data_IF_056768094855
#
_entry.id   IF_056768094855
#
_cell.length_a   1.000
_cell.length_b   1.000
_cell.length_c   1.000
_cell.angle_alpha   90.00
_cell.angle_beta   90.00
_cell.angle_gamma   90.00
#
_symmetry.space_group_name_H-M   'P 1'
#
loop_
_entity.id
_entity.type
_entity.pdbx_description
1 polymer ?
#
# COMPACT_ATOMS: atom_id res chain seq x y z
N UNK A 1 -11.16 -19.84 17.47
CA UNK A 1 -11.52 -19.84 16.17
C UNK A 1 -10.48 -19.71 14.93
N UNK A 2 -9.08 -20.19 15.41
CA UNK A 2 -7.70 -20.31 14.45
C UNK A 2 -8.11 -21.23 12.98
N UNK A 3 -9.04 -22.29 13.28
CA UNK A 3 -9.58 -23.09 12.06
C UNK A 3 -10.06 -22.66 11.28
N UNK A 4 -11.60 -22.07 11.69
CA UNK A 4 -12.08 -20.98 10.78
C UNK A 4 -11.29 -20.07 9.45
N UNK A 5 -10.12 -19.54 10.47
CA UNK A 5 -9.45 -18.34 9.52
C UNK A 5 -8.21 -19.06 8.40
N UNK A 6 -7.98 -20.54 9.07
CA UNK A 6 -6.85 -20.36 8.26
C UNK A 6 -7.99 -21.53 7.18
N UNK A 7 -9.32 -21.80 7.52
CA UNK A 7 -9.79 -23.02 6.17
C UNK A 7 -10.20 -21.66 5.39
N UNK A 8 -11.03 -20.68 5.81
CA UNK A 8 -10.93 -19.71 4.84
C UNK A 8 -9.57 -18.99 3.45
N UNK A 9 -8.55 -18.79 4.34
CA UNK A 9 -7.44 -18.97 3.72
C UNK A 9 -7.09 -19.70 2.60
N UNK A 10 -7.26 -21.14 3.12
CA UNK A 10 -7.10 -22.73 2.15
C UNK A 10 -7.88 -22.48 1.34
N UNK A 11 -9.41 -22.13 1.52
CA UNK A 11 -10.10 -22.04 0.73
C UNK A 11 -10.00 -21.07 -0.64
N UNK A 12 -9.69 -19.59 -0.03
CA UNK A 12 -9.72 -18.47 -1.15
C UNK A 12 -8.12 -19.08 -1.90
N UNK A 13 -6.93 -19.64 -1.61
CA UNK A 13 -5.90 -20.40 -2.44
C UNK A 13 -6.33 -21.40 -3.11
N UNK A 14 -7.26 -22.35 -2.74
CA UNK A 14 -7.95 -22.70 -3.95
C UNK A 14 -9.00 -22.66 -4.96
N UNK A 15 -9.80 -21.82 -4.63
CA UNK A 15 -10.63 -21.15 -5.61
C UNK A 15 -9.60 -20.25 -6.73
N UNK A 16 -8.51 -20.22 -6.54
CA UNK A 16 -7.73 -19.48 -7.82
C UNK A 16 -6.73 -20.41 -8.82
N UNK A 17 -6.68 -21.80 -8.18
CA UNK A 17 -6.01 -22.82 -9.05
C UNK A 17 -6.42 -23.64 -10.01
N UNK A 18 -8.43 -23.76 -9.90
CA UNK A 18 -8.75 -25.07 -10.49
C UNK A 18 -9.73 -24.72 -11.39
N UNK A 19 -10.20 -23.66 -11.45
CA UNK A 19 -11.47 -22.95 -12.37
C UNK A 19 -11.94 -22.10 -13.68
N UNK A 20 -10.83 -21.96 -14.33
CA UNK A 20 -10.80 -21.10 -15.53
C UNK A 20 -9.64 -22.18 -16.98
N UNK A 21 -9.24 -22.98 -16.22
CA UNK A 21 -8.32 -23.53 -17.15
C UNK A 21 -8.74 -24.55 -18.44
N UNK A 22 -10.01 -24.45 -18.56
CA UNK A 22 -10.41 -25.73 -19.61
C UNK A 22 -11.08 -24.63 -20.75
N UNK A 23 -11.63 -23.48 -20.61
CA UNK A 23 -12.32 -22.41 -21.83
C UNK A 23 -11.23 -22.15 -22.67
N UNK A 24 -10.23 -21.46 -22.42
CA UNK A 24 -9.21 -20.62 -22.85
C UNK A 24 -8.14 -21.29 -24.01
N UNK A 25 -7.72 -22.70 -24.12
CA UNK A 25 -7.50 -23.26 -24.88
C UNK A 25 -7.42 -23.67 -26.39
N UNK A 26 -8.62 -23.52 -26.23
CA UNK A 26 -9.67 -24.04 -27.67
C UNK A 26 -9.66 -22.80 -28.57
N UNK A 27 -9.31 -21.49 -27.96
CA UNK A 27 -9.60 -20.27 -29.31
C UNK A 27 -7.81 -19.72 -29.59
N UNK A 28 -7.19 -19.91 -29.16
CA UNK A 28 -5.87 -19.81 -29.64
C UNK A 28 -5.05 -20.50 -31.15
N UNK A 29 -5.82 -21.44 -31.08
CA UNK A 29 -5.25 -22.98 -32.32
C UNK A 29 -5.45 -21.88 -33.56
N UNK A 30 -6.03 -20.90 -34.35
CA UNK A 30 -6.70 -20.54 -35.96
C UNK A 30 -6.04 -19.45 -36.05
N UNK A 31 -5.12 -18.21 -35.00
CA UNK A 31 -4.41 -17.25 -35.68
C UNK A 31 -3.05 -16.91 -36.10
N UNK A 32 -2.45 -18.29 -36.16
CA UNK A 32 -0.65 -18.44 -36.48
C UNK A 32 -0.78 -19.09 -37.76
N UNK A 33 -1.16 -18.69 -38.97
CA UNK A 33 -0.39 -18.93 -40.15
C UNK A 33 -0.12 -17.96 -40.96
N UNK A 34 1.42 -17.67 -40.66
CA UNK A 34 2.26 -17.61 -41.99
C UNK A 34 2.76 -15.97 -42.58
N UNK A 35 4.23 -15.68 -42.78
CA UNK A 35 4.39 -14.41 -42.72
C UNK A 35 5.49 -13.72 -44.11
N UNK A 36 5.80 -12.63 -44.13
CA UNK A 36 7.15 -12.38 -44.96
C UNK A 36 6.95 -11.15 -44.07
N UNK A 37 8.43 -10.32 -44.62
CA UNK A 37 9.61 -10.15 -45.16
C UNK A 37 9.67 -8.78 -45.65
N UNK A 38 10.75 -7.63 -45.65
CA UNK A 38 11.94 -7.71 -45.46
C UNK A 38 12.75 -6.24 -45.51
N UNK A 39 13.93 -6.05 -45.58
CA UNK A 39 14.57 -4.51 -46.28
C UNK A 39 14.42 -3.78 -45.36
N UNK A 40 15.88 -2.45 -44.85
CA UNK A 40 17.50 -2.62 -45.83
C UNK A 40 18.37 -1.73 -44.71
N UNK A 41 19.92 -2.19 -45.26
CA UNK A 41 20.73 -1.56 -44.34
C UNK A 41 21.70 -0.47 -44.87
N UNK A 42 21.96 0.45 -44.43
CA UNK A 42 22.65 1.69 -44.89
C UNK A 42 23.65 2.14 -43.68
N UNK A 43 24.78 2.26 -44.03
CA UNK A 43 26.22 2.14 -43.23
C UNK A 43 26.67 3.58 -44.03
N UNK A 44 27.01 4.98 -43.37
CA UNK A 44 28.28 5.67 -43.46
C UNK A 44 27.88 7.22 -41.99
N UNK A 45 29.24 7.79 -42.26
CA UNK A 45 30.22 7.54 -41.11
C UNK A 45 30.29 9.10 -40.00
N UNK A 46 30.37 8.93 -38.99
CA UNK A 46 31.07 10.07 -38.35
C UNK A 46 31.39 11.36 -38.01
N UNK A 47 30.92 11.32 -37.11
CA UNK A 47 30.69 12.60 -35.99
C UNK A 47 30.94 12.14 -34.46
N UNK A 48 32.79 12.74 -33.71
CA UNK A 48 32.79 12.27 -32.54
C UNK A 48 32.08 13.09 -31.97
N UNK A 49 31.78 12.63 -30.57
CA UNK A 49 31.23 13.08 -29.28
C UNK A 49 31.53 12.11 -28.24
N UNK A 50 31.93 11.81 -27.59
CA UNK A 50 31.89 11.36 -25.78
C UNK A 50 31.88 10.22 -25.78
N UNK A 51 32.56 9.30 -25.61
CA UNK A 51 33.04 7.60 -25.29
C UNK A 51 32.32 8.03 -23.62
N UNK A 52 31.03 7.75 -23.13
CA UNK A 52 30.00 6.96 -22.35
C UNK A 52 30.59 5.65 -22.33
N UNK A 53 31.24 4.96 -21.61
CA UNK A 53 31.24 3.33 -21.53
C UNK A 53 29.52 2.80 -21.47
N UNK A 54 29.41 1.88 -22.82
CA UNK A 54 27.95 1.15 -22.64
C UNK A 54 28.43 -0.27 -21.90
N UNK A 55 28.56 -0.32 -20.86
CA UNK A 55 28.84 -1.83 -20.26
C UNK A 55 27.18 -2.35 -20.86
N UNK A 56 27.68 -3.42 -21.02
CA UNK A 56 26.35 -4.02 -22.22
C UNK A 56 24.83 -4.00 -21.72
N UNK A 57 24.23 -4.08 -22.71
CA UNK A 57 22.61 -4.49 -21.99
C UNK A 57 22.12 -5.56 -21.42
N UNK A 58 22.75 -5.38 -20.64
CA UNK A 58 21.64 -6.35 -19.92
C UNK A 58 20.64 -5.55 -19.94
N UNK A 59 19.31 -6.25 -20.01
CA UNK A 59 18.12 -6.13 -20.11
C UNK A 59 17.74 -5.94 -18.14
N UNK A 60 18.01 -4.49 -17.84
CA UNK A 60 17.69 -4.46 -16.25
C UNK A 60 15.78 -5.13 -16.35
N UNK A 61 15.86 -5.95 -16.02
CA UNK A 61 14.50 -6.32 -15.40
C UNK A 61 13.65 -5.68 -14.68
N UNK A 62 12.47 -4.65 -14.79
CA UNK A 62 11.95 -4.40 -14.25
C UNK A 62 12.12 -4.85 -12.58
N UNK A 63 12.08 -4.58 -11.62
CA UNK A 63 12.05 -4.73 -9.77
C UNK A 63 10.81 -5.12 -9.58
N UNK A 64 9.72 -5.06 -10.40
CA UNK A 64 8.56 -5.40 -9.77
C UNK A 64 7.55 -6.45 -11.18
N UNK A 65 6.71 -6.81 -11.15
CA UNK A 65 6.08 -7.58 -11.67
C UNK A 65 4.86 -7.58 -10.74
N UNK A 66 3.50 -7.92 -12.05
CA UNK A 66 2.56 -8.07 -11.63
C UNK A 66 2.04 -9.28 -11.40
N UNK A 67 1.34 -9.37 -10.49
CA UNK A 67 0.43 -10.77 -10.47
C UNK A 67 -0.72 -11.16 -12.01
N UNK A 68 -0.72 -12.22 -12.54
CA UNK A 68 -1.17 -13.05 -13.83
C UNK A 68 -2.29 -12.50 -13.33
N UNK A 69 -3.19 -13.00 -12.51
CA UNK A 69 -4.61 -11.95 -12.83
C UNK A 69 -4.46 -10.67 -11.87
N UNK A 70 -4.97 -10.21 -12.55
CA UNK A 70 -5.21 -8.30 -11.83
C UNK A 70 -6.32 -7.75 -12.32
N UNK A 71 -6.82 -6.52 -12.41
CA UNK A 71 -8.06 -5.83 -13.02
C UNK A 71 -7.39 -5.16 -14.10
N UNK A 72 -7.84 -5.37 -15.17
CA UNK A 72 -7.76 -4.97 -16.74
C UNK A 72 -8.71 -3.70 -16.87
N UNK A 73 -7.96 -2.80 -16.08
CA UNK A 73 -8.84 -1.44 -16.20
C UNK A 73 -6.98 -0.33 -16.18
N UNK A 74 -6.45 -0.48 -16.36
CA UNK A 74 -5.23 0.11 -16.66
C UNK A 74 -4.77 1.05 -15.53
N UNK A 75 -5.49 0.20 -14.15
CA UNK A 75 -4.61 0.83 -13.02
C UNK A 75 -3.53 -0.05 -12.54
N UNK A 76 -3.45 -1.31 -12.61
CA UNK A 76 -2.09 -2.22 -12.09
C UNK A 76 -0.86 -1.77 -12.46
N UNK A 77 -1.16 -1.90 -14.51
CA UNK A 77 -0.04 -1.22 -15.67
C UNK A 77 0.14 0.25 -14.96
N UNK A 78 -0.29 0.81 -14.87
CA UNK A 78 0.19 2.26 -14.74
C UNK A 78 0.89 2.62 -13.53
N UNK A 79 -0.22 1.80 -12.25
CA UNK A 79 0.62 1.49 -10.89
C UNK A 79 2.27 0.87 -10.81
N UNK A 80 2.19 -0.18 -11.32
CA UNK A 80 3.29 -0.85 -11.73
C UNK A 80 4.72 0.03 -12.18
N UNK A 81 4.19 0.53 -13.39
CA UNK A 81 5.25 1.78 -13.47
C UNK A 81 5.56 2.65 -12.93
N UNK A 82 4.98 3.08 -11.79
CA UNK A 82 5.58 4.24 -11.11
C UNK A 82 6.10 3.29 -10.01
N UNK A 83 5.97 2.09 -9.33
CA UNK A 83 6.63 1.35 -8.46
C UNK A 83 7.81 0.86 -9.42
N UNK A 84 7.74 0.99 -10.57
CA UNK A 84 9.68 0.20 -11.59
C UNK A 84 10.29 1.73 -11.58
N UNK A 85 9.78 3.40 -11.52
CA UNK A 85 10.31 4.36 -11.40
C UNK A 85 11.04 4.83 -10.44
N UNK A 86 9.97 4.53 -9.18
CA UNK A 86 10.85 4.97 -7.78
C UNK A 86 12.40 4.78 -7.47
N UNK A 87 12.85 5.08 -6.74
CA UNK A 87 13.95 5.31 -6.07
C UNK A 87 13.67 4.01 -4.88
N UNK A 88 14.73 3.28 -4.86
CA UNK A 88 14.55 1.76 -3.72
C UNK A 88 13.97 2.42 -2.55
N UNK A 89 14.80 3.28 -1.96
CA UNK A 89 14.88 4.01 -0.44
C UNK A 89 13.73 5.02 -0.58
N UNK A 90 12.72 5.77 -1.59
CA UNK A 90 11.44 6.16 -1.33
C UNK A 90 10.34 5.46 -1.04
N UNK A 91 10.46 4.00 -1.39
CA UNK A 91 9.31 2.79 -1.40
C UNK A 91 9.40 2.61 0.14
N UNK A 92 8.24 3.28 0.67
CA UNK A 92 7.89 2.98 2.20
C UNK A 92 6.59 2.39 2.76
N UNK A 93 6.47 2.17 3.64
CA UNK A 93 4.68 1.44 3.98
C UNK A 93 3.87 2.24 4.32
N UNK A 94 4.25 3.27 5.19
CA UNK A 94 3.43 4.58 5.30
C UNK A 94 3.59 5.52 3.79
N UNK A 95 4.35 5.33 3.19
CA UNK A 95 4.04 6.40 2.54
C UNK A 95 3.57 5.96 0.52
N UNK A 96 3.29 6.31 0.08
CA UNK A 96 2.67 5.95 -1.31
C UNK A 96 4.14 6.30 -2.12
N UNK A 97 4.69 5.75 -3.40
CA UNK A 97 5.93 6.07 -4.11
C UNK A 97 5.36 7.22 -4.88
N UNK A 98 6.10 8.56 -5.36
CA UNK A 98 5.85 9.60 -5.99
C UNK A 98 4.90 9.34 -6.98
N UNK A 99 3.72 9.72 -7.42
CA UNK A 99 2.77 9.61 -8.33
C UNK A 99 2.97 10.72 -9.50
N UNK A 100 3.55 11.07 -10.38
CA UNK A 100 3.68 11.77 -11.14
C UNK A 100 2.35 11.43 -12.17
N UNK A 101 2.41 10.37 -12.13
CA UNK A 101 0.89 10.14 -13.19
C UNK A 101 -0.31 10.79 -13.10
N UNK A 102 -1.23 11.82 -13.71
CA UNK A 102 -2.16 12.76 -13.58
C UNK A 102 -3.49 11.78 -13.04
N UNK A 103 -3.78 10.43 -13.48
CA UNK A 103 -4.33 9.62 -13.61
C UNK A 103 -4.67 8.82 -12.13
N UNK A 104 -3.32 8.61 -11.52
CA UNK A 104 -3.45 7.92 -10.19
C UNK A 104 -2.97 8.94 -9.38
N UNK A 105 -3.93 9.16 -8.85
CA UNK A 105 -3.36 9.91 -7.74
C UNK A 105 -3.78 9.34 -6.33
N UNK A 106 -3.02 10.00 -4.78
CA UNK A 106 -3.17 9.54 -3.62
C UNK A 106 -5.05 10.38 -3.58
N UNK A 107 -5.81 9.91 -2.92
CA UNK A 107 -7.47 10.58 -2.60
C UNK A 107 -6.97 11.40 -1.51
N UNK A 108 -7.54 12.50 -1.77
CA UNK A 108 -7.61 14.43 -1.18
C UNK A 108 -8.21 13.82 0.38
N UNK A 109 -7.98 13.90 1.40
CA UNK A 109 -8.56 14.25 2.81
C UNK A 109 -8.14 15.69 2.75
N UNK A 110 -9.12 16.26 3.24
CA UNK A 110 -9.18 17.67 3.92
C UNK A 110 -8.89 17.42 5.12
N UNK A 111 -8.20 18.16 5.55
CA UNK A 111 -7.49 18.30 7.27
C UNK A 111 -8.18 19.10 7.86
N UNK A 112 -8.67 18.38 9.15
CA UNK A 112 -9.47 18.91 10.25
C UNK A 112 -8.52 19.57 11.29
N UNK A 113 -9.39 21.18 11.59
CA UNK A 113 -8.50 21.71 12.29
C UNK A 113 -9.42 22.87 13.30
N UNK A 114 -8.97 23.41 14.46
CA UNK A 114 -9.64 23.80 15.42
C UNK A 114 -10.44 22.93 16.24
N UNK A 115 -11.53 23.77 16.53
CA UNK A 115 -12.12 23.05 17.67
C UNK A 115 -13.23 21.18 17.26
N UNK A 116 -13.01 21.54 15.55
CA UNK A 116 -13.43 20.38 15.28
C UNK A 116 -12.74 19.11 15.62
N UNK A 117 -11.16 19.51 15.41
CA UNK A 117 -10.38 18.03 15.88
C UNK A 117 -10.96 17.66 17.38
N UNK A 118 -11.83 18.23 18.37
CA UNK A 118 -11.72 17.81 19.30
C UNK A 118 -12.74 16.91 19.36
N UNK A 119 -14.36 17.52 19.05
CA UNK A 119 -15.40 16.99 18.03
C UNK A 119 -15.20 15.68 17.58
N UNK A 120 -14.14 15.26 16.51
CA UNK A 120 -13.93 14.70 15.59
C UNK A 120 -13.20 13.12 16.61
N UNK A 121 -12.00 13.57 17.57
CA UNK A 121 -11.16 12.55 18.05
C UNK A 121 -12.00 12.32 19.49
N UNK A 122 -13.10 12.78 20.11
CA UNK A 122 -14.52 12.34 21.28
C UNK A 122 -14.89 11.64 20.45
N UNK A 123 -15.60 10.94 19.12
CA UNK A 123 -16.16 9.99 18.32
C UNK A 123 -15.19 8.61 18.27
N UNK A 124 -13.67 9.11 17.81
CA UNK A 124 -12.82 7.55 17.54
C UNK A 124 -12.17 7.56 18.34
N UNK A 125 -12.60 8.19 19.80
CA UNK A 125 -11.46 7.78 21.14
C UNK A 125 -12.08 6.29 21.55
N UNK A 126 -10.33 5.40 21.61
CA UNK A 126 -11.03 4.33 22.39
C UNK A 126 -9.65 3.86 23.15
N UNK A 127 -9.64 4.89 24.24
CA UNK A 127 -8.38 4.89 25.36
C UNK A 127 -8.83 4.15 26.44
N UNK A 128 -7.89 4.02 27.38
CA UNK A 128 -8.48 3.09 28.57
C UNK A 128 -9.22 4.49 29.32
N UNK A 129 -8.42 5.43 29.66
CA UNK A 129 -8.49 6.49 30.56
C UNK A 129 -10.23 7.29 29.99
N UNK A 130 -11.11 8.16 30.86
CA UNK A 130 -12.37 8.82 29.88
C UNK A 130 -11.55 9.51 28.98
N UNK A 131 -12.42 10.28 28.15
CA UNK A 131 -12.34 11.03 26.78
C UNK A 131 -11.88 12.02 27.89
N UNK A 132 -12.74 12.49 28.68
CA UNK A 132 -12.09 14.35 29.43
C UNK A 132 -10.55 13.78 29.80
N UNK A 133 -10.28 12.84 30.00
CA UNK A 133 -9.27 12.58 31.12
C UNK A 133 -8.42 12.79 30.30
N UNK A 134 -8.30 12.04 28.70
CA UNK A 134 -7.09 12.26 27.99
C UNK A 134 -7.10 13.73 27.20
N UNK A 135 -8.06 14.08 27.04
CA UNK A 135 -8.11 15.36 25.96
C UNK A 135 -6.87 16.48 26.44
N UNK A 136 -6.26 16.64 27.51
CA UNK A 136 -5.47 17.93 28.31
C UNK A 136 -4.11 17.31 27.08
N UNK A 137 -3.77 15.51 27.27
CA UNK A 137 -2.74 15.04 26.93
C UNK A 137 -2.84 15.11 24.48
N UNK A 138 -3.93 14.97 24.20
CA UNK A 138 -4.36 14.55 22.55
C UNK A 138 -3.79 16.12 22.43
N UNK A 139 -4.51 17.12 23.04
CA UNK A 139 -4.40 18.37 22.59
C UNK A 139 -3.26 19.01 22.20
N UNK A 140 -2.06 18.52 23.33
CA UNK A 140 -1.00 18.95 23.05
C UNK A 140 -0.71 18.28 21.69
N UNK A 141 -0.67 16.76 21.36
CA UNK A 141 -0.22 16.13 20.79
C UNK A 141 -0.65 16.34 19.22
N UNK A 142 -2.49 17.17 19.26
CA UNK A 142 -2.37 17.83 18.16
C UNK A 142 -1.66 18.96 17.64
N UNK A 143 -1.13 19.86 18.76
CA UNK A 143 -0.38 21.07 18.73
C UNK A 143 0.96 20.57 18.36
N UNK A 144 1.65 20.09 18.29
CA UNK A 144 3.19 19.48 18.49
C UNK A 144 2.78 18.44 17.10
N UNK A 145 2.05 18.01 16.53
CA UNK A 145 1.47 17.39 15.20
C UNK A 145 1.92 15.97 15.44
N UNK A 146 1.86 15.37 16.37
CA UNK A 146 2.10 14.30 17.04
C UNK A 146 0.24 13.06 16.50
N UNK A 147 -0.34 13.52 16.53
CA UNK A 147 -2.29 13.68 15.63
C UNK A 147 -2.04 14.67 14.82
N UNK A 148 -2.53 14.07 13.84
CA UNK A 148 -3.45 14.31 12.28
C UNK A 148 -4.74 13.80 12.16
N UNK A 149 -5.78 14.68 12.13
CA UNK A 149 -7.32 14.03 11.11
C UNK A 149 -7.04 15.40 9.88
N UNK A 150 -8.17 14.12 9.03
CA UNK A 150 -8.48 14.36 7.82
C UNK A 150 -9.69 13.99 7.75
N UNK A 151 -10.07 14.32 6.71
CA UNK A 151 -11.78 13.65 6.39
C UNK A 151 -11.73 13.99 5.00
N UNK A 152 -12.10 12.42 4.32
CA UNK A 152 -13.39 12.66 3.05
C UNK A 152 -14.35 11.89 2.93
N UNK A 153 -15.23 11.96 1.55
CA UNK A 153 -16.44 11.10 1.87
C UNK A 153 -16.01 10.27 -0.17
N UNK A 154 -16.37 9.22 0.30
CA UNK A 154 -16.13 8.42 -1.04
C UNK A 154 -17.25 6.42 -0.22
N UNK A 155 -17.82 6.34 -1.20
CA UNK A 155 -18.62 4.79 -1.44
C UNK A 155 -17.16 3.86 -1.12
N UNK A 156 -17.39 3.14 0.05
CA UNK A 156 -16.49 2.16 0.69
C UNK A 156 -17.34 0.85 1.12
N UNK A 157 -18.48 1.05 0.73
CA UNK A 157 -19.09 -0.34 0.53
C UNK A 157 -20.13 -0.50 -0.70
N UNK A 158 -19.57 0.00 -1.74
CA UNK A 158 -20.15 0.15 -3.13
C UNK A 158 -21.87 0.05 -3.27
N UNK A 159 -22.57 0.81 -2.53
CA UNK A 159 -23.91 0.83 -2.31
C UNK A 159 -24.05 2.42 -3.52
N UNK A 160 -23.34 3.04 -3.51
CA UNK A 160 -23.47 4.16 -4.47
C UNK A 160 -23.45 5.64 -3.74
N UNK A 161 -23.79 5.46 -2.05
CA UNK A 161 -23.60 6.75 -1.13
C UNK A 161 -22.20 6.45 -0.64
N UNK A 162 -21.90 7.96 -0.16
CA UNK A 162 -20.53 8.03 0.35
C UNK A 162 -20.77 8.00 1.63
N UNK A 163 -19.32 6.95 1.97
CA UNK A 163 -19.42 7.58 3.84
C UNK A 163 -18.36 8.60 4.46
N UNK A 164 -18.61 9.29 5.09
CA UNK A 164 -17.69 9.76 5.88
C UNK A 164 -16.30 8.92 6.55
N UNK A 165 -15.44 9.36 6.67
CA UNK A 165 -14.06 8.58 6.56
C UNK A 165 -13.40 9.37 7.32
N UNK A 166 -12.73 9.30 8.29
CA UNK A 166 -11.88 9.51 9.13
C UNK A 166 -10.56 9.03 9.16
N UNK A 167 -9.21 9.85 8.07
CA UNK A 167 -8.12 9.55 8.37
C UNK A 167 -7.13 10.08 9.73
N UNK A 168 -6.96 9.12 10.63
CA UNK A 168 -6.05 9.50 11.23
C UNK A 168 -4.60 9.44 11.10
N UNK A 169 -3.51 10.20 11.20
CA UNK A 169 -2.37 9.88 11.17
C UNK A 169 -1.14 9.97 12.27
N UNK A 170 -0.46 9.10 12.67
CA UNK A 170 0.33 9.23 13.71
C UNK A 170 1.69 8.59 13.78
N UNK A 171 2.97 9.00 14.08
CA UNK A 171 4.22 8.34 14.31
C UNK A 171 3.74 6.64 14.51
N UNK A 172 4.65 5.81 13.75
CA UNK A 172 4.63 4.61 14.25
C UNK A 172 6.41 3.88 13.90
N UNK A 173 6.72 3.20 14.75
CA UNK A 173 8.01 2.55 13.99
C UNK A 173 7.90 1.22 13.01
N UNK A 174 6.59 0.77 12.70
CA UNK A 174 6.38 -0.10 11.63
C UNK A 174 6.28 0.86 10.38
N UNK A 175 6.65 1.89 10.36
CA UNK A 175 6.66 2.48 9.04
C UNK A 175 8.22 1.99 8.70
N UNK A 176 8.69 2.25 9.44
CA UNK A 176 10.63 2.04 9.45
C UNK A 176 10.63 0.56 8.81
N UNK A 177 11.05 0.69 7.90
CA UNK A 177 11.27 -0.80 6.83
C UNK A 177 12.17 -1.71 7.54
N UNK A 178 11.99 -3.14 8.30
CA UNK A 178 13.29 -3.48 8.55
C UNK A 178 14.36 -3.88 7.67
N UNK A 179 15.56 -3.74 7.83
CA UNK A 179 16.39 -3.81 7.19
C UNK A 179 17.24 -4.88 7.62
N UNK A 180 18.08 -6.04 7.01
CA UNK A 180 19.03 -7.15 7.05
C UNK A 180 20.11 -6.56 8.37
N UNK A 181 20.55 -5.21 7.78
CA UNK A 181 22.18 -4.45 8.55
C UNK A 181 21.73 -4.53 9.74
N UNK A 182 20.06 -4.12 10.36
CA UNK A 182 19.56 -4.40 12.01
C UNK A 182 19.85 -5.88 12.42
N UNK A 183 20.34 -6.93 11.77
CA UNK A 183 19.88 -8.23 12.22
C UNK A 183 20.86 -9.01 11.81
N UNK A 184 21.73 -8.73 10.74
CA UNK A 184 22.99 -9.76 10.44
C UNK A 184 21.85 -10.68 9.67
N UNK A 185 22.51 -11.98 9.01
CA UNK A 185 21.98 -12.98 7.80
C UNK A 185 20.98 -13.78 8.67
N UNK A 186 21.31 -14.21 10.25
CA UNK A 186 20.86 -15.27 10.88
C UNK A 186 19.21 -14.73 11.80
N UNK A 187 19.15 -13.73 12.02
CA UNK A 187 18.48 -12.75 13.03
C UNK A 187 16.68 -12.85 12.66
N UNK A 188 16.20 -13.93 13.47
CA UNK A 188 14.70 -13.69 13.27
C UNK A 188 13.70 -12.44 13.78
N UNK A 189 13.06 -12.13 12.51
CA UNK A 189 12.30 -10.89 12.37
C UNK A 189 11.47 -9.98 13.06
N UNK A 190 11.15 -11.41 14.63
CA UNK A 190 10.11 -11.21 15.81
C UNK A 190 11.41 -10.50 16.45
N UNK A 191 12.81 -10.91 16.62
CA UNK A 191 13.70 -10.11 17.47
C UNK A 191 14.07 -8.56 16.90
N UNK A 192 14.05 -8.11 15.64
CA UNK A 192 14.29 -7.09 15.39
C UNK A 192 12.54 -6.43 15.39
N UNK A 193 12.06 -6.47 15.36
CA UNK A 193 10.45 -5.96 15.80
C UNK A 193 10.53 -5.28 17.19
N UNK A 194 10.61 -6.44 17.76
CA UNK A 194 10.99 -6.33 19.53
C UNK A 194 11.74 -5.20 20.01
N UNK A 195 13.19 -5.15 19.50
CA UNK A 195 14.03 -4.27 19.49
C UNK A 195 13.52 -2.52 19.71
N UNK A 196 13.29 -2.74 17.98
CA UNK A 196 12.22 -1.54 17.30
C UNK A 196 11.31 -1.05 18.20
N UNK A 197 10.46 -1.74 18.82
CA UNK A 197 9.35 -1.41 19.73
C UNK A 197 10.26 -0.77 21.46
N UNK A 198 10.98 -1.19 21.73
CA UNK A 198 11.82 -0.91 22.64
C UNK A 198 12.56 0.84 22.89
N UNK A 199 13.01 0.31 21.37
CA UNK A 199 13.44 1.77 21.04
C UNK A 199 12.45 3.13 20.96
N UNK A 200 11.85 2.46 20.38
CA UNK A 200 10.71 3.52 20.12
C UNK A 200 9.80 4.26 21.00
N UNK A 201 10.31 2.78 22.14
CA UNK A 201 9.03 3.78 23.79
C UNK A 201 10.01 4.44 24.37
N UNK A 202 11.65 4.50 24.08
CA UNK A 202 12.23 4.74 24.49
C UNK A 202 12.39 6.55 24.25
N UNK A 203 12.14 6.75 22.94
CA UNK A 203 11.71 8.03 22.10
C UNK A 203 11.15 8.82 22.71
N UNK A 204 11.50 10.60 22.46
CA UNK A 204 10.72 11.33 23.15
C UNK A 204 9.36 11.88 21.90
N UNK A 205 8.28 12.27 21.90
CA UNK A 205 7.84 12.18 20.94
C UNK A 205 8.29 13.22 19.89
N UNK A 206 8.84 13.96 20.00
CA UNK A 206 9.89 14.79 18.87
C UNK A 206 10.49 13.69 18.11
N UNK A 207 10.96 12.82 18.41
CA UNK A 207 11.99 12.10 17.94
C UNK A 207 10.80 11.54 17.28
N UNK A 208 10.59 11.05 17.73
CA UNK A 208 9.17 9.66 17.32
C UNK A 208 8.32 10.66 15.96
N UNK A 209 7.79 11.82 15.82
CA UNK A 209 7.81 12.59 14.99
C UNK A 209 8.66 13.00 13.74
N UNK A 210 10.09 13.31 13.99
CA UNK A 210 11.37 13.05 13.12
C UNK A 210 11.32 11.51 12.03
N UNK A 211 11.31 10.23 13.09
CA UNK A 211 11.18 9.36 12.39
C UNK A 211 9.88 9.53 11.29
N UNK A 212 8.40 9.85 11.98
CA UNK A 212 7.74 9.62 10.98
C UNK A 212 7.75 10.54 9.37
N UNK A 213 8.38 12.38 9.92
CA UNK A 213 8.27 12.81 8.54
C UNK A 213 9.56 12.03 7.46
N UNK A 214 10.34 11.29 8.11
CA UNK A 214 10.96 10.45 7.07
C UNK A 214 10.59 8.99 6.52
N UNK A 215 9.97 8.39 7.47
CA UNK A 215 9.77 6.91 6.81
C UNK A 215 7.91 7.14 6.54
N UNK A 216 7.03 8.30 7.11
CA UNK A 216 5.90 8.35 7.21
C UNK A 216 5.42 7.71 8.55
N UNK A 217 3.98 8.55 8.36
CA UNK A 217 2.81 8.37 9.38
C UNK A 217 1.96 7.47 8.97
N UNK A 218 1.76 6.59 9.88
CA UNK A 218 0.49 5.24 9.40
C UNK A 218 -0.52 5.98 9.20
N UNK A 219 -1.59 5.62 8.22
CA UNK A 219 -2.89 5.45 8.21
C UNK A 219 -3.35 4.84 9.48
N UNK A 220 -4.75 5.42 10.34
CA UNK A 220 -5.99 4.78 10.45
C UNK A 220 -6.72 5.43 10.05
N UNK A 221 -8.12 4.23 9.27
CA UNK A 221 -8.87 5.07 8.56
C UNK A 221 -10.48 4.11 9.61
N UNK A 222 -11.33 5.52 10.20
CA UNK A 222 -12.37 4.98 10.70
C UNK A 222 -13.91 6.07 9.64
N UNK A 223 -14.03 5.11 9.70
CA UNK A 223 -16.23 5.71 9.13
C UNK A 223 -16.94 5.86 9.46
N UNK A 224 -17.54 7.47 10.26
CA UNK A 224 -18.49 7.64 10.77
C UNK A 224 -20.06 7.25 10.35
N UNK A 225 -20.87 7.33 10.70
CA UNK A 225 -22.45 7.37 10.49
C UNK A 225 -23.54 7.76 11.31
N UNK A 226 -23.91 8.98 11.10
CA UNK A 226 -25.06 9.86 11.98
C UNK A 226 -24.27 10.31 13.42
N UNK A 227 -22.73 10.54 12.85
CA UNK A 227 -21.96 11.31 14.00
C UNK A 227 -21.51 10.22 15.36
N UNK A 228 -21.48 8.42 14.41
CA UNK A 228 -20.97 7.71 15.70
C UNK A 228 -19.81 7.16 14.61
N UNK A 229 -18.75 6.25 15.47
CA UNK A 229 -17.63 5.46 14.83
C UNK A 229 -18.73 4.43 14.63
N UNK A 230 -19.24 3.87 12.98
CA UNK A 230 -19.89 2.90 12.44
C UNK A 230 -18.38 1.60 12.56
N UNK A 231 -17.52 1.74 12.39
CA UNK A 231 -16.24 0.94 11.94
C UNK A 231 -14.98 1.13 11.19
N UNK A 232 -14.06 0.26 10.74
CA UNK A 232 -12.77 1.04 10.44
C UNK A 232 -12.96 0.30 8.64
N UNK A 233 -11.63 0.72 7.63
CA UNK A 233 -10.98 0.31 6.62
C UNK A 233 -10.33 -0.90 6.58
N UNK A 234 -10.28 -1.54 6.14
CA UNK A 234 -8.90 -3.01 5.88
C UNK A 234 -7.71 -2.27 5.34
N UNK A 235 -7.71 -0.98 5.09
CA UNK A 235 -6.62 -0.72 4.19
C UNK A 235 -5.07 -0.30 5.25
N UNK A 236 -4.42 -0.80 5.10
CA UNK A 236 -3.34 -0.71 6.07
C UNK A 236 -1.99 0.48 5.32
N UNK A 237 -2.73 0.80 4.34
CA UNK A 237 -1.39 1.43 3.49
C UNK A 237 -2.36 3.17 3.82
N UNK A 238 -1.73 3.85 2.29
CA UNK A 238 -3.23 5.14 1.72
C UNK A 238 -3.80 4.38 0.62
N UNK A 239 -5.01 5.42 0.49
CA UNK A 239 -6.13 5.47 -0.44
C UNK A 239 -5.68 6.16 -1.68
N UNK A 240 -5.69 5.02 -2.89
CA UNK A 240 -5.52 5.83 -4.18
C UNK A 240 -7.01 6.21 -4.82
N UNK A 241 -6.60 7.43 -5.42
CA UNK A 241 -8.27 7.89 -6.37
C UNK A 241 -7.00 7.55 -8.52
N UNK A 242 -8.74 6.84 -8.67
CA UNK A 242 -8.45 6.15 -10.10
C UNK A 242 -9.92 5.69 -10.86
N UNK A 243 -9.95 6.94 -11.99
CA UNK A 243 -11.37 6.77 -12.86
C UNK A 243 -12.57 7.25 -11.64
N UNK A 244 -12.27 7.96 -10.47
CA UNK A 244 -13.46 8.44 -9.44
C UNK A 244 -13.50 7.37 -8.51
N UNK A 245 -12.95 6.37 -8.40
CA UNK A 245 -13.08 5.54 -7.21
C UNK A 245 -11.94 5.48 -6.44
N UNK A 246 -12.06 5.16 -5.14
CA UNK A 246 -11.20 4.75 -4.47
C UNK A 246 -10.29 3.21 -4.42
N UNK A 247 -9.16 3.19 -4.16
CA UNK A 247 -8.65 1.98 -3.51
C UNK A 247 -7.74 1.95 -2.51
N UNK A 248 -7.95 1.25 -1.88
CA UNK A 248 -7.50 0.87 -0.44
C UNK A 248 -5.87 0.29 -1.35
N UNK A 249 -5.01 0.73 -0.10
CA UNK A 249 -3.35 -0.31 -0.61
C UNK A 249 -3.10 -0.83 0.88
N UNK A 250 -2.27 -1.74 0.41
CA UNK A 250 -1.45 -2.86 0.76
C UNK A 250 -0.09 -2.90 0.97
N UNK A 251 0.63 -2.87 1.57
CA UNK A 251 2.50 -2.60 1.70
C UNK A 251 2.91 -3.64 2.22
N UNK A 252 2.56 -4.67 2.67
CA UNK A 252 3.04 -5.55 3.89
C UNK A 252 4.57 -6.12 3.46
N UNK A 253 4.81 -6.39 2.13
CA UNK A 253 6.32 -6.85 1.57
C UNK A 253 7.04 -5.59 1.65
N UNK A 254 6.98 -4.42 1.72
CA UNK A 254 7.35 -3.04 1.58
C UNK A 254 8.30 -3.11 3.16
N UNK A 255 7.23 -3.21 4.25
CA UNK A 255 7.93 -3.41 6.03
C UNK A 255 9.08 -4.07 5.88
N UNK A 256 9.24 -5.40 5.24
CA UNK A 256 10.32 -6.42 5.35
C UNK A 256 11.59 -6.04 4.11
N UNK A 257 12.05 -4.64 3.47
CA UNK A 257 12.98 -4.48 2.53
C UNK A 257 14.47 -4.85 3.17
N UNK A 258 14.75 -6.03 1.56
CA UNK A 258 16.46 -6.88 1.63
C UNK A 258 16.20 -7.95 3.07
N UNK A 259 15.25 -8.32 3.02
CA UNK A 259 14.74 -9.84 3.28
C UNK A 259 14.45 -10.90 2.76
N UNK A 260 14.94 -11.89 2.10
CA UNK A 260 15.41 -12.97 1.25
C UNK A 260 14.19 -13.94 1.18
N UNK A 261 13.51 -14.67 2.52
CA UNK A 261 12.94 -15.16 3.03
C UNK A 261 11.51 -14.81 2.74
N UNK A 262 10.82 -13.82 2.69
CA UNK A 262 9.94 -12.78 2.33
C UNK A 262 10.19 -12.83 0.66
N UNK A 263 10.42 -12.79 0.05
CA UNK A 263 10.40 -12.18 -1.41
C UNK A 263 9.05 -12.69 -2.42
N UNK A 264 8.85 -13.98 -1.83
CA UNK A 264 7.99 -14.60 -3.08
C UNK A 264 6.83 -14.14 -2.16
N UNK A 265 6.51 -13.31 -1.13
CA UNK A 265 4.85 -12.49 -0.90
C UNK A 265 4.54 -11.64 -1.70
N UNK A 266 3.49 -10.83 -1.95
CA UNK A 266 2.80 -9.72 -2.04
C UNK A 266 3.99 -8.27 -1.50
N UNK A 267 4.32 -7.79 -2.64
CA UNK A 267 5.35 -7.09 -1.65
C UNK A 267 3.91 -5.64 -2.25
N UNK A 268 3.25 -5.41 -2.26
CA UNK A 268 2.22 -4.19 -2.63
C UNK A 268 0.95 -4.73 -3.46
N UNK A 269 -0.16 -4.39 -2.65
CA UNK A 269 -1.23 -4.68 -3.20
C UNK A 269 -2.16 -3.48 -3.70
N UNK A 270 -2.94 -3.49 -4.39
CA UNK A 270 -4.12 -2.05 -4.77
C UNK A 270 -5.09 -3.67 -4.37
N UNK A 271 -6.57 -3.19 -3.86
CA UNK A 271 -7.59 -3.05 -3.71
C UNK A 271 -8.97 -2.78 -3.87
N UNK A 272 -9.91 -2.98 -4.47
CA UNK A 272 -11.03 -2.98 -4.44
C UNK A 272 -12.17 -3.02 -3.09
N UNK A 273 -12.66 -2.43 -2.55
CA UNK A 273 -13.26 -2.56 -1.38
C UNK A 273 -14.62 -3.31 -1.71
N UNK A 274 -14.91 -4.53 -0.80
CA UNK A 274 -15.84 -5.23 -1.04
C UNK A 274 -16.93 -5.59 -1.03
N UNK A 275 -17.58 -4.35 -0.20
CA UNK A 275 -18.88 -3.99 -0.07
C UNK A 275 -19.65 -4.55 1.75
N UNK A 276 -18.81 -5.64 1.93
CA UNK A 276 -18.86 -6.57 2.88
C UNK A 276 -18.44 -6.25 3.99
N UNK A 277 -18.95 -6.13 4.72
CA UNK A 277 -18.74 -5.46 6.44
C UNK A 277 -18.44 -6.96 6.85
N UNK A 278 -17.48 -6.81 7.59
CA UNK A 278 -17.23 -7.67 8.56
C UNK A 278 -18.27 -7.61 9.77
N UNK A 279 -18.03 -9.31 10.84
CA UNK A 279 -19.09 -8.94 12.04
C UNK A 279 -18.29 -7.91 12.98
N UNK A 280 -16.81 -7.45 12.76
CA UNK A 280 -15.94 -6.90 13.52
C UNK A 280 -15.85 -5.27 13.16
N UNK A 281 -17.50 -4.57 12.00
CA UNK A 281 -17.75 -3.97 11.32
C UNK A 281 -16.27 -3.18 10.88
N UNK A 282 -15.35 -4.08 9.99
CA UNK A 282 -14.58 -3.92 8.98
C UNK A 282 -14.97 -3.57 7.92
N UNK A 283 -14.95 -2.57 7.01
CA UNK A 283 -15.07 -2.33 5.71
C UNK A 283 -13.97 -3.49 5.04
N UNK A 284 -14.20 -4.55 4.40
CA UNK A 284 -13.81 -5.08 3.15
C UNK A 284 -13.23 -4.94 2.47
N UNK A 285 -11.90 -5.47 1.67
CA UNK A 285 -11.19 -5.16 0.41
C UNK A 285 -11.06 -6.25 -0.28
N UNK A 286 -10.47 -6.33 -1.55
CA UNK A 286 -10.21 -7.55 -2.08
C UNK A 286 -9.16 -7.21 -3.21
N UNK A 287 -7.88 -7.66 -2.96
CA UNK A 287 -6.87 -7.49 -3.82
C UNK A 287 -7.27 -7.61 -5.32
N UNK A 288 -7.04 -6.70 -5.95
CA UNK A 288 -7.11 -6.06 -7.69
C UNK A 288 -5.66 -6.36 -8.35
N UNK A 289 -4.75 -5.73 -7.67
CA UNK A 289 -3.68 -5.48 -8.02
C UNK A 289 -2.56 -6.27 -6.74
N UNK A 290 -1.95 -7.02 -7.20
CA UNK A 290 -0.90 -7.75 -6.34
C UNK A 290 0.45 -7.57 -7.41
N UNK A 291 1.81 -7.06 -6.39
CA UNK A 291 3.11 -6.67 -7.31
C UNK A 291 4.06 -7.28 -6.08
N UNK A 292 4.40 -8.20 -7.06
CA UNK A 292 6.30 -8.66 -6.62
C UNK A 292 7.24 -8.21 -6.89
N UNK A 293 8.33 -8.74 -6.06
CA UNK A 293 9.45 -8.53 -6.65
C UNK A 293 10.03 -9.54 -7.71
N UNK A 294 10.77 -8.84 -8.94
CA UNK A 294 11.11 -10.03 -9.86
C UNK A 294 12.04 -10.42 -9.19
N UNK A 295 12.93 -11.81 -9.03
CA UNK A 295 13.67 -12.92 -8.93
C UNK A 295 14.45 -12.70 -9.98
N UNK A 296 16.03 -12.09 -9.59
CA UNK A 296 17.07 -12.15 -10.37
C UNK A 296 17.71 -13.82 -11.09
#
# INVERSE_FOLDING_TARGET
NKEAALAAYTLSVQLFSTKVRADSVQRLTRAIAEPKQNAEITKQPATKTYTQHHAGNKLHLPRFKLSRNHLDNGLCEAFLAELNRSPWDELLSCKLPILPNPVIKELVFTPIEGERIKEIDQLIYRGRQTWEQAWPERERDYQLGYFRLAEAFFDANNDGKKEHVIRRLLPSQSCRPASKDEGGDDVDVLSVLKQRTQEWESMTKKQQIQQAKMYGFLSGYIVLQQGESKGYLSGSGRILSYQGKAYPTYSEGISFKNIPDLNDRNWFSIAEFSGYISSKNTYGATPVCSYKLNKD
#
